data_IF_010865070362
#
_entry.id   IF_010865070362
#
_cell.length_a   1.000
_cell.length_b   1.000
_cell.length_c   1.000
_cell.angle_alpha   90.00
_cell.angle_beta   90.00
_cell.angle_gamma   90.00
#
_symmetry.space_group_name_H-M   'P 1'
#
loop_
_entity.id
_entity.type
_entity.pdbx_description
1 polymer ?
2 non-polymer ?
3 non-polymer ?
4 water ?
#
# COMPACT_ATOMS: atom_id res chain seq x y z
N UNK A 4 -5.60 13.34 20.24
CA UNK A 4 -5.57 12.69 18.93
C UNK A 4 -5.11 13.57 17.78
N UNK A 5 -4.29 12.99 16.91
CA UNK A 5 -4.03 13.56 15.60
C UNK A 5 -4.57 12.64 14.51
N UNK A 6 -5.57 13.10 13.77
CA UNK A 6 -6.20 12.26 12.75
C UNK A 6 -6.04 12.88 11.37
N UNK A 7 -4.90 12.64 10.73
CA UNK A 7 -4.63 13.24 9.41
C UNK A 7 -5.59 12.80 8.32
N UNK A 8 -6.11 13.78 7.57
CA UNK A 8 -6.81 13.50 6.33
C UNK A 8 -5.82 12.98 5.29
N UNK A 9 -6.33 12.35 4.22
CA UNK A 9 -5.48 11.87 3.12
C UNK A 9 -4.76 13.04 2.47
N UNK A 10 -5.44 14.19 2.49
CA UNK A 10 -4.85 15.43 2.01
C UNK A 10 -3.59 15.79 2.81
N UNK A 11 -3.65 15.62 4.13
CA UNK A 11 -2.46 15.83 4.96
C UNK A 11 -1.40 14.77 4.65
N UNK A 12 -1.85 13.52 4.57
CA UNK A 12 -0.96 12.41 4.26
C UNK A 12 -0.20 12.67 2.96
N UNK A 13 -0.93 13.17 1.96
CA UNK A 13 -0.32 13.54 0.67
C UNK A 13 0.72 14.65 0.85
N UNK A 14 0.42 15.61 1.72
CA UNK A 14 1.38 16.69 2.00
C UNK A 14 2.59 16.14 2.74
N UNK A 15 2.36 15.17 3.63
CA UNK A 15 3.45 14.50 4.34
C UNK A 15 4.39 13.82 3.34
N UNK A 16 3.80 13.26 2.29
CA UNK A 16 4.53 12.46 1.33
C UNK A 16 5.29 13.38 0.38
N UNK A 17 4.62 14.43 -0.08
CA UNK A 17 5.28 15.51 -0.84
C UNK A 17 6.48 16.10 -0.09
N UNK A 18 6.33 16.30 1.23
CA UNK A 18 7.40 16.88 2.04
C UNK A 18 8.63 16.02 2.01
N UNK A 19 8.47 14.74 2.34
CA UNK A 19 9.54 13.75 2.22
C UNK A 19 10.19 13.77 0.84
N UNK A 20 9.37 13.75 -0.20
CA UNK A 20 9.87 13.78 -1.56
C UNK A 20 10.71 15.03 -1.79
N UNK A 21 10.17 16.17 -1.38
CA UNK A 21 10.87 17.45 -1.50
C UNK A 21 12.20 17.43 -0.76
N UNK A 22 12.21 16.87 0.46
CA UNK A 22 13.43 16.79 1.26
C UNK A 22 14.49 15.88 0.64
N UNK A 23 14.04 14.76 0.07
CA UNK A 23 14.95 13.78 -0.54
C UNK A 23 15.66 14.39 -1.75
N UNK A 24 14.87 15.06 -2.59
CA UNK A 24 15.37 15.71 -3.79
C UNK A 24 16.31 16.87 -3.44
N UNK A 25 15.85 17.72 -2.51
CA UNK A 25 16.66 18.85 -2.03
C UNK A 25 17.99 18.44 -1.43
N UNK A 26 18.01 17.28 -0.77
CA UNK A 26 19.22 16.77 -0.15
C UNK A 26 20.04 15.84 -1.05
N UNK A 27 19.59 15.67 -2.29
CA UNK A 27 20.16 14.66 -3.19
C UNK A 27 20.25 13.29 -2.52
N UNK A 28 19.10 12.64 -2.36
CA UNK A 28 19.09 11.22 -2.08
C UNK A 28 17.92 10.62 -2.85
N UNK A 29 18.24 10.03 -4.00
CA UNK A 29 17.27 9.33 -4.82
C UNK A 29 17.56 7.84 -4.68
N UNK A 30 16.68 7.12 -3.96
CA UNK A 30 16.94 5.70 -3.70
C UNK A 30 16.85 4.87 -4.97
N UNK A 31 17.61 3.79 -5.00
CA UNK A 31 17.42 2.73 -5.97
C UNK A 31 16.32 1.77 -5.51
N UNK A 32 16.23 1.57 -4.19
CA UNK A 32 15.26 0.66 -3.60
C UNK A 32 14.52 1.31 -2.45
N UNK A 33 13.20 1.19 -2.45
CA UNK A 33 12.39 1.49 -1.27
C UNK A 33 12.13 0.20 -0.49
N UNK A 34 12.39 0.20 0.81
CA UNK A 34 11.95 -0.91 1.66
C UNK A 34 10.71 -0.53 2.47
N UNK A 35 9.56 -1.06 2.09
CA UNK A 35 8.34 -0.77 2.84
C UNK A 35 8.34 -1.54 4.17
N UNK A 36 8.10 -0.82 5.27
CA UNK A 36 7.93 -1.51 6.55
C UNK A 36 6.47 -1.95 6.63
N UNK A 37 6.25 -3.25 6.51
CA UNK A 37 4.88 -3.77 6.54
C UNK A 37 4.33 -3.68 7.97
N UNK A 38 3.04 -3.35 8.11
CA UNK A 38 2.13 -3.03 7.01
C UNK A 38 1.80 -1.54 6.99
N UNK A 39 2.23 -0.83 8.02
CA UNK A 39 1.93 0.58 8.14
C UNK A 39 2.68 1.45 7.15
N UNK A 40 3.86 1.03 6.72
CA UNK A 40 4.66 1.81 5.78
C UNK A 40 4.33 1.48 4.34
N UNK A 41 3.27 0.69 4.16
CA UNK A 41 2.83 0.18 2.85
C UNK A 41 2.29 1.32 1.95
N UNK A 42 1.34 2.08 2.48
CA UNK A 42 0.76 3.18 1.76
C UNK A 42 1.79 4.33 1.59
N UNK A 43 2.51 4.72 2.67
CA UNK A 43 3.61 5.67 2.47
C UNK A 43 4.64 5.26 1.39
N UNK A 44 5.05 4.00 1.37
CA UNK A 44 6.02 3.58 0.37
C UNK A 44 5.48 3.68 -1.05
N UNK A 45 4.19 3.44 -1.24
CA UNK A 45 3.61 3.40 -2.58
C UNK A 45 3.43 4.80 -3.10
N UNK A 46 3.05 5.71 -2.20
CA UNK A 46 2.86 7.10 -2.54
C UNK A 46 4.20 7.80 -2.87
N UNK A 47 5.23 7.53 -2.08
CA UNK A 47 6.55 8.10 -2.34
C UNK A 47 7.08 7.55 -3.66
N UNK A 48 6.91 6.25 -3.85
CA UNK A 48 7.28 5.57 -5.09
C UNK A 48 6.71 6.28 -6.31
N UNK A 49 5.40 6.49 -6.29
CA UNK A 49 4.74 7.15 -7.40
C UNK A 49 5.23 8.60 -7.56
N UNK A 50 5.43 9.27 -6.44
CA UNK A 50 5.85 10.68 -6.48
C UNK A 50 7.21 10.83 -7.15
N UNK A 51 8.18 10.03 -6.70
CA UNK A 51 9.55 10.15 -7.18
C UNK A 51 9.91 9.17 -8.29
N UNK A 52 8.90 8.53 -8.87
CA UNK A 52 9.09 7.52 -9.92
C UNK A 52 10.12 6.45 -9.53
N UNK A 53 10.01 5.94 -8.32
CA UNK A 53 10.87 4.87 -7.87
C UNK A 53 10.20 3.51 -8.17
N UNK A 54 10.83 2.73 -9.02
CA UNK A 54 10.19 1.53 -9.55
C UNK A 54 10.50 0.27 -8.76
N UNK A 55 11.47 0.37 -7.85
CA UNK A 55 11.87 -0.82 -7.11
C UNK A 55 11.47 -0.71 -5.64
N UNK A 56 10.47 -1.51 -5.26
CA UNK A 56 9.98 -1.55 -3.90
C UNK A 56 10.13 -2.97 -3.35
N UNK A 57 10.72 -3.08 -2.16
CA UNK A 57 10.81 -4.35 -1.48
C UNK A 57 10.18 -4.20 -0.10
N UNK A 58 10.08 -5.28 0.64
CA UNK A 58 9.19 -5.29 1.81
C UNK A 58 9.78 -6.09 2.94
N UNK A 59 9.48 -5.67 4.17
CA UNK A 59 9.86 -6.49 5.31
C UNK A 59 8.69 -6.71 6.26
N UNK A 60 8.43 -7.97 6.58
CA UNK A 60 7.37 -8.31 7.52
C UNK A 60 7.93 -8.29 8.94
N UNK A 61 7.57 -7.24 9.66
CA UNK A 61 8.00 -7.05 11.04
C UNK A 61 6.84 -6.51 11.89
N UNK A 62 6.73 -6.97 13.12
CA UNK A 62 5.73 -6.39 14.01
C UNK A 62 6.22 -6.21 15.44
N UNK A 63 5.74 -5.13 16.04
CA UNK A 63 6.05 -4.79 17.42
C UNK A 63 4.77 -4.95 18.23
N UNK A 64 4.61 -6.12 18.84
CA UNK A 64 3.44 -6.42 19.67
C UNK A 64 3.34 -5.48 20.87
N UNK A 65 2.22 -4.78 20.96
CA UNK A 65 1.95 -3.89 22.09
C UNK A 65 0.46 -3.86 22.40
N UNK A 71 4.98 -8.39 23.04
CA UNK A 71 6.40 -8.69 22.91
C UNK A 71 7.25 -7.50 23.29
N UNK A 72 8.48 -7.77 23.72
CA UNK A 72 9.39 -6.76 24.24
C UNK A 72 10.16 -6.09 23.12
N UNK A 73 10.26 -6.80 22.00
CA UNK A 73 11.00 -6.31 20.85
C UNK A 73 10.15 -6.43 19.58
N UNK A 74 10.48 -5.63 18.55
CA UNK A 74 9.88 -5.97 17.26
C UNK A 74 10.36 -7.36 16.82
N UNK A 75 9.52 -8.08 16.09
CA UNK A 75 9.89 -9.41 15.62
C UNK A 75 9.79 -9.48 14.10
N UNK A 76 10.89 -9.83 13.45
CA UNK A 76 10.89 -10.02 12.00
C UNK A 76 10.25 -11.36 11.68
N UNK A 77 9.27 -11.33 10.79
CA UNK A 77 8.63 -12.57 10.40
C UNK A 77 9.04 -12.94 8.98
N UNK A 78 9.31 -11.93 8.13
CA UNK A 78 9.77 -12.20 6.78
C UNK A 78 10.41 -11.00 6.11
N UNK A 79 11.47 -11.26 5.37
CA UNK A 79 12.12 -10.23 4.60
C UNK A 79 12.00 -10.52 3.09
N UNK A 80 11.18 -9.72 2.41
CA UNK A 80 10.90 -9.89 0.99
C UNK A 80 11.79 -9.01 0.12
N UNK A 81 12.99 -9.49 -0.18
CA UNK A 81 13.91 -8.75 -1.05
C UNK A 81 14.96 -9.62 -1.69
N UNK A 82 15.44 -9.17 -2.85
CA UNK A 82 16.61 -9.73 -3.51
C UNK A 82 17.81 -8.91 -3.07
N UNK A 83 18.97 -9.10 -3.71
CA UNK A 83 20.20 -8.47 -3.25
C UNK A 83 20.08 -6.95 -3.21
N UNK A 84 20.61 -6.35 -2.15
CA UNK A 84 20.61 -4.90 -2.03
C UNK A 84 22.02 -4.32 -2.09
N UNK A 85 22.99 -5.18 -2.44
CA UNK A 85 24.40 -4.79 -2.41
C UNK A 85 24.68 -3.62 -3.34
N UNK A 86 25.31 -2.58 -2.79
CA UNK A 86 25.69 -1.41 -3.54
C UNK A 86 24.52 -0.55 -4.02
N UNK A 87 23.37 -0.67 -3.36
CA UNK A 87 22.22 0.12 -3.77
C UNK A 87 21.93 1.21 -2.75
N UNK A 88 21.31 2.27 -3.21
CA UNK A 88 20.86 3.34 -2.31
C UNK A 88 19.47 3.00 -1.80
N UNK A 89 19.36 2.77 -0.49
CA UNK A 89 18.14 2.24 0.08
C UNK A 89 17.45 3.27 0.96
N UNK A 90 16.14 3.38 0.81
CA UNK A 90 15.33 4.15 1.75
C UNK A 90 14.31 3.25 2.44
N UNK A 91 14.40 3.19 3.77
CA UNK A 91 13.40 2.52 4.58
C UNK A 91 12.23 3.46 4.84
N UNK A 92 11.04 3.05 4.43
CA UNK A 92 9.85 3.86 4.60
C UNK A 92 8.88 3.27 5.64
N UNK A 93 8.46 4.10 6.59
CA UNK A 93 7.45 3.66 7.55
C UNK A 93 6.45 4.78 7.78
N UNK A 94 5.36 4.50 8.49
CA UNK A 94 4.32 5.52 8.67
C UNK A 94 4.59 6.40 9.90
N UNK A 95 5.09 5.79 10.97
CA UNK A 95 5.45 6.53 12.18
C UNK A 95 6.60 5.86 12.95
N UNK A 96 7.47 6.68 13.53
CA UNK A 96 8.45 6.19 14.50
C UNK A 96 8.03 6.55 15.93
N UNK A 97 7.57 5.55 16.68
CA UNK A 97 7.07 5.74 18.04
C UNK A 97 8.20 5.66 19.04
N UNK A 98 8.57 4.45 19.45
CA UNK A 98 9.75 4.27 20.27
C UNK A 98 11.01 4.25 19.41
N UNK A 99 10.85 3.90 18.13
CA UNK A 99 11.96 3.85 17.20
C UNK A 99 12.61 2.48 17.08
N UNK A 100 12.15 1.53 17.89
CA UNK A 100 12.59 0.15 17.81
C UNK A 100 12.45 -0.45 16.40
N UNK A 101 11.29 -0.25 15.79
CA UNK A 101 11.04 -0.82 14.47
C UNK A 101 12.04 -0.29 13.42
N UNK A 102 12.21 1.03 13.33
CA UNK A 102 13.17 1.56 12.36
C UNK A 102 14.59 1.08 12.64
N UNK A 103 14.95 0.94 13.92
CA UNK A 103 16.29 0.46 14.26
C UNK A 103 16.51 -0.98 13.82
N UNK A 104 15.55 -1.86 14.15
CA UNK A 104 15.63 -3.27 13.76
C UNK A 104 15.70 -3.45 12.25
N UNK A 105 14.87 -2.69 11.52
CA UNK A 105 14.87 -2.78 10.07
C UNK A 105 16.22 -2.32 9.51
N UNK A 106 16.71 -1.18 10.00
CA UNK A 106 17.98 -0.62 9.53
C UNK A 106 19.13 -1.55 9.84
N UNK A 107 19.05 -2.25 10.97
CA UNK A 107 20.10 -3.19 11.32
C UNK A 107 20.16 -4.36 10.36
N UNK A 108 19.01 -4.86 9.94
CA UNK A 108 18.98 -6.05 9.10
C UNK A 108 19.27 -5.69 7.62
N UNK A 109 18.79 -4.55 7.15
CA UNK A 109 19.12 -4.14 5.78
C UNK A 109 20.63 -4.01 5.62
N UNK A 110 21.29 -3.36 6.60
CA UNK A 110 22.75 -3.18 6.57
C UNK A 110 23.52 -4.48 6.27
N UNK A 111 22.99 -5.61 6.76
CA UNK A 111 23.58 -6.92 6.52
C UNK A 111 23.51 -7.32 5.04
N UNK A 112 22.68 -6.66 4.26
CA UNK A 112 22.68 -6.85 2.82
C UNK A 112 23.74 -5.98 2.10
N UNK A 113 24.59 -5.31 2.89
CA UNK A 113 25.68 -4.51 2.34
C UNK A 113 25.26 -3.50 1.26
N UNK A 114 24.22 -2.70 1.55
CA UNK A 114 23.85 -1.72 0.54
C UNK A 114 24.84 -0.57 0.53
N UNK A 115 24.73 0.33 -0.43
CA UNK A 115 25.58 1.51 -0.45
C UNK A 115 25.23 2.39 0.74
N UNK A 116 23.95 2.68 0.91
CA UNK A 116 23.51 3.54 2.00
C UNK A 116 22.08 3.17 2.43
N UNK A 117 21.86 3.16 3.75
CA UNK A 117 20.52 3.01 4.32
C UNK A 117 20.07 4.30 4.99
N UNK A 118 18.98 4.87 4.50
CA UNK A 118 18.41 6.04 5.16
C UNK A 118 16.98 5.68 5.52
N UNK A 119 16.39 6.48 6.40
CA UNK A 119 15.05 6.19 6.88
C UNK A 119 14.11 7.37 6.70
N UNK A 120 12.87 7.04 6.37
CA UNK A 120 11.80 8.02 6.30
C UNK A 120 10.57 7.51 7.05
N UNK A 121 9.93 8.38 7.81
CA UNK A 121 8.60 8.10 8.38
C UNK A 121 7.75 9.34 8.18
N UNK A 122 6.44 9.17 8.12
CA UNK A 122 5.57 10.33 7.97
C UNK A 122 5.54 11.16 9.26
N UNK A 123 5.49 10.50 10.40
CA UNK A 123 5.33 11.20 11.67
C UNK A 123 6.27 10.67 12.73
N UNK A 124 6.69 11.58 13.60
CA UNK A 124 7.61 11.24 14.67
C UNK A 124 6.96 11.49 16.03
N UNK A 125 7.18 10.56 16.95
CA UNK A 125 6.80 10.77 18.34
C UNK A 125 8.02 11.33 19.08
N UNK A 126 7.80 12.31 19.97
CA UNK A 126 8.89 13.05 20.65
C UNK A 126 9.90 12.14 21.34
N UNK A 127 9.43 10.99 21.80
CA UNK A 127 10.23 10.11 22.62
C UNK A 127 10.92 9.00 21.82
N UNK A 128 11.05 9.19 20.51
CA UNK A 128 11.68 8.15 19.69
C UNK A 128 13.17 7.99 19.97
N UNK A 129 13.61 6.74 20.01
CA UNK A 129 15.01 6.41 20.21
C UNK A 129 15.81 6.73 18.94
N UNK A 130 15.14 6.63 17.80
CA UNK A 130 15.77 6.85 16.51
C UNK A 130 14.99 7.87 15.69
N UNK A 131 15.68 8.88 15.18
CA UNK A 131 15.02 9.94 14.42
C UNK A 131 15.20 9.71 12.93
N UNK A 132 14.08 9.50 12.21
CA UNK A 132 14.13 9.25 10.77
C UNK A 132 14.94 10.33 10.07
N UNK A 133 15.74 9.96 9.08
CA UNK A 133 16.48 10.96 8.31
C UNK A 133 15.52 11.92 7.63
N UNK A 134 14.32 11.44 7.33
CA UNK A 134 13.30 12.26 6.71
C UNK A 134 11.95 12.02 7.38
N UNK A 135 11.28 13.09 7.81
CA UNK A 135 9.91 12.96 8.28
C UNK A 135 9.11 14.23 8.00
N UNK A 136 7.80 14.20 8.22
CA UNK A 136 6.95 15.35 7.94
C UNK A 136 6.74 16.21 9.19
N UNK A 137 5.99 15.69 10.16
CA UNK A 137 5.73 16.42 11.40
C UNK A 137 5.93 15.56 12.65
N UNK A 138 6.46 16.17 13.70
CA UNK A 138 6.61 15.52 15.00
C UNK A 138 5.36 15.79 15.81
N UNK A 139 4.75 14.73 16.32
CA UNK A 139 3.45 14.81 16.98
C UNK A 139 3.51 14.16 18.36
N UNK A 140 3.04 14.86 19.39
CA UNK A 140 3.00 14.29 20.73
C UNK A 140 1.61 13.76 21.07
N UNK A 141 0.70 13.85 20.09
CA UNK A 141 -0.65 13.33 20.22
C UNK A 141 -0.73 11.90 19.71
N UNK A 142 -1.85 11.23 19.97
CA UNK A 142 -2.05 9.87 19.48
C UNK A 142 -2.53 9.90 18.04
N UNK A 143 -1.72 9.39 17.13
CA UNK A 143 -2.02 9.50 15.71
C UNK A 143 -2.94 8.37 15.26
N UNK A 144 -4.00 8.73 14.55
CA UNK A 144 -4.86 7.75 13.92
C UNK A 144 -4.79 7.91 12.40
N UNK A 145 -4.06 7.00 11.77
CA UNK A 145 -3.90 6.98 10.32
C UNK A 145 -5.17 6.53 9.60
N UNK A 146 -5.30 6.93 8.33
CA UNK A 146 -6.49 6.45 7.61
C UNK A 146 -6.50 4.92 7.45
N UNK A 147 -5.33 4.30 7.53
CA UNK A 147 -5.24 2.85 7.38
C UNK A 147 -5.15 2.06 8.70
N UNK A 148 -5.29 2.70 9.85
CA UNK A 148 -5.44 1.92 11.07
C UNK A 148 -6.56 2.47 11.94
N UNK A 149 -7.39 3.32 11.32
CA UNK A 149 -8.53 3.90 12.02
C UNK A 149 -9.45 2.84 12.62
N UNK A 150 -9.71 1.75 11.90
CA UNK A 150 -10.69 0.78 12.38
C UNK A 150 -10.13 -0.11 13.49
N UNK A 151 -8.84 -0.37 13.43
CA UNK A 151 -8.16 -1.07 14.51
C UNK A 151 -8.26 -0.23 15.79
N UNK A 152 -8.17 1.09 15.63
CA UNK A 152 -8.29 2.01 16.74
C UNK A 152 -9.73 2.10 17.26
N UNK A 153 -10.70 2.07 16.34
CA UNK A 153 -12.11 2.06 16.71
C UNK A 153 -12.50 0.75 17.42
N UNK A 154 -11.92 -0.37 16.99
CA UNK A 154 -12.20 -1.67 17.61
C UNK A 154 -11.66 -1.72 19.04
N UNK A 155 -10.69 -0.85 19.33
CA UNK A 155 -10.10 -0.77 20.66
C UNK A 155 -10.67 0.37 21.50
N UNK A 156 -11.41 1.27 20.86
CA UNK A 156 -12.12 2.35 21.55
C UNK A 156 -13.06 3.08 20.58
N UNK A 157 -14.33 2.69 20.60
CA UNK A 157 -15.31 3.24 19.67
C UNK A 157 -15.62 4.72 19.91
N UNK A 158 -15.01 5.29 20.94
CA UNK A 158 -15.24 6.69 21.26
C UNK A 158 -14.29 7.63 20.53
N UNK A 159 -13.39 7.05 19.73
CA UNK A 159 -12.48 7.87 18.93
C UNK A 159 -13.27 8.61 17.86
N UNK A 160 -12.99 9.92 17.73
CA UNK A 160 -13.76 10.80 16.83
C UNK A 160 -13.29 10.76 15.38
N UNK A 161 -13.48 9.63 14.72
CA UNK A 161 -13.17 9.51 13.29
C UNK A 161 -14.44 9.52 12.45
N UNK A 162 -14.30 9.85 11.18
CA UNK A 162 -15.43 9.87 10.26
C UNK A 162 -15.78 8.48 9.77
N UNK A 163 -17.04 8.34 9.32
CA UNK A 163 -17.58 7.12 8.72
C UNK A 163 -17.68 5.97 9.72
N UNK A 164 -17.51 6.28 11.00
CA UNK A 164 -17.56 5.29 12.07
C UNK A 164 -18.87 4.52 12.08
N UNK A 165 -19.96 5.23 11.80
CA UNK A 165 -21.29 4.62 11.78
C UNK A 165 -21.42 3.58 10.66
N UNK A 166 -20.88 3.87 9.49
CA UNK A 166 -20.86 2.89 8.41
C UNK A 166 -20.02 1.69 8.85
N UNK A 167 -18.91 1.97 9.54
CA UNK A 167 -18.04 0.90 10.02
C UNK A 167 -18.65 0.06 11.13
N UNK A 168 -19.24 0.72 12.14
CA UNK A 168 -19.87 -0.01 13.23
C UNK A 168 -20.96 -0.90 12.67
N UNK A 169 -21.65 -0.40 11.66
CA UNK A 169 -22.66 -1.17 10.94
C UNK A 169 -22.15 -2.49 10.35
N UNK A 170 -20.98 -2.43 9.72
CA UNK A 170 -20.39 -3.62 9.09
C UNK A 170 -19.73 -4.53 10.11
N UNK A 171 -19.05 -3.91 11.07
CA UNK A 171 -18.35 -4.64 12.13
C UNK A 171 -19.34 -5.49 12.92
N UNK A 172 -20.50 -4.94 13.24
CA UNK A 172 -21.55 -5.68 13.91
C UNK A 172 -21.89 -6.96 13.19
N UNK A 173 -22.16 -6.89 11.89
CA UNK A 173 -22.48 -8.08 11.13
C UNK A 173 -21.28 -9.01 11.09
N UNK A 174 -20.10 -8.43 11.00
CA UNK A 174 -18.85 -9.20 10.96
C UNK A 174 -18.70 -10.03 12.23
N UNK A 175 -18.97 -9.42 13.38
CA UNK A 175 -18.84 -10.10 14.67
C UNK A 175 -19.77 -11.31 14.77
N UNK A 176 -20.93 -11.22 14.14
CA UNK A 176 -21.91 -12.32 14.15
C UNK A 176 -21.42 -13.53 13.38
N UNK A 177 -20.88 -13.29 12.19
CA UNK A 177 -20.68 -14.40 11.27
C UNK A 177 -19.35 -15.10 11.44
N UNK A 178 -18.45 -14.53 12.24
CA UNK A 178 -17.27 -15.31 12.59
C UNK A 178 -16.92 -15.18 14.07
N UNK A 179 -17.26 -16.24 14.80
CA UNK A 179 -17.08 -16.29 16.25
C UNK A 179 -15.92 -17.21 16.62
N UNK B 3 -13.56 9.85 -20.80
CA UNK B 3 -12.19 10.34 -20.69
C UNK B 3 -11.40 9.57 -19.62
N UNK B 4 -11.07 10.25 -18.53
CA UNK B 4 -10.40 9.62 -17.40
C UNK B 4 -11.34 9.56 -16.21
N UNK B 5 -11.18 8.57 -15.36
CA UNK B 5 -11.86 8.56 -14.07
C UNK B 5 -10.78 8.84 -13.01
N UNK B 6 -11.03 9.83 -12.15
CA UNK B 6 -10.06 10.16 -11.08
C UNK B 6 -10.76 10.14 -9.72
N UNK B 7 -10.91 8.92 -9.15
CA UNK B 7 -11.54 8.76 -7.84
C UNK B 7 -10.79 9.49 -6.71
N UNK B 8 -11.55 10.21 -5.89
CA UNK B 8 -10.97 10.79 -4.71
C UNK B 8 -10.61 9.67 -3.74
N UNK B 9 -9.83 10.03 -2.72
CA UNK B 9 -9.55 9.12 -1.63
C UNK B 9 -10.84 8.71 -0.95
N UNK B 10 -11.82 9.63 -0.92
CA UNK B 10 -13.11 9.36 -0.34
C UNK B 10 -13.84 8.27 -1.11
N UNK B 11 -13.66 8.25 -2.43
CA UNK B 11 -14.25 7.20 -3.27
C UNK B 11 -13.56 5.85 -3.07
N UNK B 12 -12.25 5.88 -2.83
CA UNK B 12 -11.50 4.65 -2.63
C UNK B 12 -11.95 4.00 -1.30
N UNK B 13 -12.10 4.80 -0.25
CA UNK B 13 -12.67 4.31 1.02
C UNK B 13 -14.06 3.68 0.84
N UNK B 14 -14.92 4.34 0.06
CA UNK B 14 -16.21 3.80 -0.27
C UNK B 14 -16.10 2.49 -1.07
N UNK B 15 -15.10 2.44 -1.94
CA UNK B 15 -14.83 1.25 -2.75
C UNK B 15 -14.43 0.08 -1.86
N UNK B 16 -13.48 0.36 -0.97
CA UNK B 16 -13.03 -0.61 0.01
C UNK B 16 -14.19 -1.06 0.90
N UNK B 17 -14.95 -0.10 1.41
CA UNK B 17 -16.14 -0.37 2.22
C UNK B 17 -17.11 -1.28 1.49
N UNK B 18 -17.31 -1.01 0.19
CA UNK B 18 -18.27 -1.80 -0.59
C UNK B 18 -17.81 -3.23 -0.73
N UNK B 19 -16.51 -3.40 -0.94
CA UNK B 19 -15.90 -4.73 -1.02
C UNK B 19 -16.08 -5.48 0.31
N UNK B 20 -15.77 -4.79 1.42
CA UNK B 20 -15.94 -5.38 2.75
C UNK B 20 -17.38 -5.79 3.01
N UNK B 21 -18.31 -4.92 2.65
CA UNK B 21 -19.74 -5.15 2.83
C UNK B 21 -20.19 -6.36 2.03
N UNK B 22 -19.71 -6.48 0.80
CA UNK B 22 -20.04 -7.62 -0.05
C UNK B 22 -19.42 -8.90 0.48
N UNK B 23 -18.21 -8.80 1.03
CA UNK B 23 -17.55 -9.97 1.60
C UNK B 23 -18.32 -10.55 2.80
N UNK B 24 -18.83 -9.65 3.64
CA UNK B 24 -19.57 -10.06 4.84
C UNK B 24 -20.94 -10.60 4.42
N UNK B 25 -21.56 -9.91 3.47
CA UNK B 25 -22.83 -10.34 2.90
C UNK B 25 -22.76 -11.74 2.27
N UNK B 26 -21.60 -12.10 1.72
CA UNK B 26 -21.41 -13.39 1.06
C UNK B 26 -20.87 -14.43 2.03
N UNK B 27 -20.59 -14.00 3.26
CA UNK B 27 -19.93 -14.83 4.26
C UNK B 27 -18.63 -15.42 3.70
N UNK B 28 -17.81 -14.56 3.09
CA UNK B 28 -16.48 -14.96 2.68
C UNK B 28 -15.48 -14.05 3.35
N UNK B 29 -15.01 -14.49 4.51
CA UNK B 29 -13.98 -13.78 5.22
C UNK B 29 -12.69 -14.53 4.97
N UNK B 30 -11.75 -13.89 4.24
CA UNK B 30 -10.48 -14.52 3.86
C UNK B 30 -9.62 -14.85 5.07
N UNK B 31 -8.95 -15.99 5.05
CA UNK B 31 -7.84 -16.24 5.96
C UNK B 31 -6.66 -15.36 5.57
N UNK B 32 -6.45 -15.18 4.27
CA UNK B 32 -5.24 -14.55 3.75
C UNK B 32 -5.57 -13.57 2.63
N UNK B 33 -5.01 -12.38 2.72
CA UNK B 33 -5.14 -11.42 1.60
C UNK B 33 -3.89 -11.53 0.72
N UNK B 34 -4.13 -11.65 -0.59
CA UNK B 34 -3.04 -11.59 -1.56
C UNK B 34 -3.11 -10.27 -2.32
N UNK B 35 -2.26 -9.35 -1.91
CA UNK B 35 -2.13 -8.04 -2.54
C UNK B 35 -1.39 -8.14 -3.88
N UNK B 36 -2.04 -7.78 -4.97
CA UNK B 36 -1.36 -7.70 -6.26
C UNK B 36 -0.51 -6.43 -6.29
N UNK B 37 0.80 -6.58 -6.25
CA UNK B 37 1.71 -5.43 -6.28
C UNK B 37 1.74 -4.81 -7.69
N UNK B 38 1.81 -3.48 -7.80
CA UNK B 38 1.80 -2.56 -6.66
C UNK B 38 0.48 -1.79 -6.47
N UNK B 39 -0.38 -1.80 -7.49
CA UNK B 39 -1.65 -1.08 -7.42
C UNK B 39 -2.62 -1.64 -6.38
N UNK B 40 -2.47 -2.91 -6.04
CA UNK B 40 -3.36 -3.56 -5.09
C UNK B 40 -2.93 -3.34 -3.65
N UNK B 41 -1.78 -2.71 -3.48
CA UNK B 41 -1.16 -2.43 -2.18
C UNK B 41 -2.08 -1.65 -1.24
N UNK B 42 -2.53 -0.49 -1.69
CA UNK B 42 -3.36 0.37 -0.86
C UNK B 42 -4.74 -0.30 -0.64
N UNK B 43 -5.42 -0.78 -1.71
CA UNK B 43 -6.65 -1.55 -1.49
C UNK B 43 -6.53 -2.67 -0.44
N UNK B 44 -5.51 -3.50 -0.53
CA UNK B 44 -5.31 -4.62 0.40
C UNK B 44 -5.10 -4.17 1.84
N UNK B 45 -4.33 -3.09 2.04
CA UNK B 45 -4.07 -2.61 3.38
C UNK B 45 -5.37 -2.07 4.00
N UNK B 46 -6.13 -1.30 3.21
CA UNK B 46 -7.33 -0.69 3.77
C UNK B 46 -8.36 -1.79 4.12
N UNK B 47 -8.40 -2.86 3.34
CA UNK B 47 -9.40 -3.92 3.56
C UNK B 47 -8.99 -4.72 4.78
N UNK B 48 -7.69 -4.91 4.91
CA UNK B 48 -7.11 -5.51 6.10
C UNK B 48 -7.56 -4.79 7.38
N UNK B 49 -7.52 -3.46 7.35
CA UNK B 49 -7.92 -2.67 8.51
C UNK B 49 -9.42 -2.74 8.73
N UNK B 50 -10.18 -2.58 7.65
CA UNK B 50 -11.64 -2.68 7.70
C UNK B 50 -12.12 -3.98 8.38
N UNK B 51 -11.66 -5.11 7.87
CA UNK B 51 -12.20 -6.40 8.29
C UNK B 51 -11.34 -7.12 9.34
N UNK B 52 -10.33 -6.44 9.86
CA UNK B 52 -9.47 -7.00 10.90
C UNK B 52 -8.77 -8.29 10.39
N UNK B 53 -8.38 -8.26 9.11
CA UNK B 53 -7.65 -9.36 8.50
C UNK B 53 -6.15 -9.11 8.70
N UNK B 54 -5.52 -10.00 9.47
CA UNK B 54 -4.16 -9.75 9.95
C UNK B 54 -3.09 -10.38 9.06
N UNK B 55 -3.50 -11.26 8.15
CA UNK B 55 -2.57 -12.00 7.31
C UNK B 55 -2.54 -11.50 5.85
N UNK B 56 -1.50 -10.75 5.51
CA UNK B 56 -1.37 -10.23 4.13
C UNK B 56 -0.13 -10.77 3.45
N UNK B 57 -0.30 -11.33 2.27
CA UNK B 57 0.84 -11.77 1.45
C UNK B 57 0.78 -11.05 0.10
N UNK B 58 1.81 -11.22 -0.71
CA UNK B 58 2.05 -10.31 -1.84
C UNK B 58 2.58 -11.06 -3.04
N UNK B 59 2.21 -10.59 -4.23
CA UNK B 59 2.81 -11.10 -5.46
C UNK B 59 3.27 -9.92 -6.35
N UNK B 60 4.53 -9.96 -6.73
CA UNK B 60 5.15 -8.98 -7.62
C UNK B 60 4.87 -9.41 -9.05
N UNK B 61 3.86 -8.81 -9.66
CA UNK B 61 3.53 -9.11 -11.04
C UNK B 61 3.35 -7.79 -11.82
N UNK B 62 3.78 -7.78 -13.08
CA UNK B 62 3.71 -6.55 -13.87
C UNK B 62 3.26 -6.81 -15.29
N UNK B 63 2.34 -5.96 -15.77
CA UNK B 63 1.92 -5.96 -17.18
C UNK B 63 2.64 -4.82 -17.93
N UNK B 64 3.76 -5.15 -18.58
CA UNK B 64 4.58 -4.16 -19.30
C UNK B 64 3.91 -3.63 -20.58
N UNK B 65 3.49 -2.36 -20.52
CA UNK B 65 2.82 -1.72 -21.65
C UNK B 65 3.39 -0.32 -21.86
N UNK B 66 4.66 -0.24 -22.22
CA UNK B 66 5.31 1.05 -22.38
C UNK B 66 6.51 0.97 -23.32
N UNK B 67 7.11 2.14 -23.57
CA UNK B 67 8.20 2.33 -24.52
C UNK B 67 9.31 1.29 -24.40
N UNK B 68 9.53 0.54 -25.48
CA UNK B 68 10.58 -0.46 -25.52
C UNK B 68 10.19 -1.76 -24.84
N UNK B 69 9.96 -1.71 -23.54
CA UNK B 69 9.57 -2.91 -22.79
C UNK B 69 8.07 -3.10 -22.84
N UNK B 70 7.64 -4.04 -23.68
CA UNK B 70 6.23 -4.32 -23.85
C UNK B 70 6.01 -5.81 -24.05
N UNK B 71 5.08 -6.38 -23.30
CA UNK B 71 4.80 -7.81 -23.33
C UNK B 71 3.32 -8.02 -23.52
N UNK B 72 2.93 -9.20 -24.01
CA UNK B 72 1.52 -9.50 -24.26
C UNK B 72 0.75 -9.97 -23.03
N UNK B 73 1.48 -10.43 -22.02
CA UNK B 73 0.84 -10.96 -20.82
C UNK B 73 1.54 -10.43 -19.60
N UNK B 74 0.84 -10.41 -18.46
CA UNK B 74 1.55 -10.05 -17.22
C UNK B 74 2.76 -10.95 -16.98
N UNK B 75 3.79 -10.41 -16.36
CA UNK B 75 4.96 -11.20 -15.96
C UNK B 75 5.09 -11.18 -14.46
N UNK B 76 5.17 -12.36 -13.86
CA UNK B 76 5.42 -12.47 -12.43
C UNK B 76 6.91 -12.30 -12.21
N UNK B 77 7.28 -11.50 -11.22
CA UNK B 77 8.68 -11.25 -10.98
C UNK B 77 9.10 -11.83 -9.63
N UNK B 78 8.15 -11.95 -8.72
CA UNK B 78 8.44 -12.57 -7.44
C UNK B 78 7.13 -12.97 -6.73
N UNK B 79 7.17 -14.04 -5.92
CA UNK B 79 6.00 -14.38 -5.10
C UNK B 79 6.32 -14.41 -3.61
N UNK B 80 5.70 -13.50 -2.87
CA UNK B 80 5.98 -13.34 -1.45
C UNK B 80 4.91 -13.99 -0.55
N UNK B 81 4.99 -15.30 -0.36
CA UNK B 81 4.05 -15.99 0.54
C UNK B 81 4.55 -17.32 1.05
N UNK B 82 4.18 -17.64 2.29
CA UNK B 82 4.32 -18.97 2.80
C UNK B 82 3.14 -19.83 2.34
N UNK B 83 3.07 -21.06 2.81
CA UNK B 83 2.01 -21.98 2.45
C UNK B 83 0.63 -21.37 2.59
N UNK B 84 -0.21 -21.60 1.58
CA UNK B 84 -1.58 -21.10 1.52
C UNK B 84 -2.55 -22.27 1.64
N UNK B 85 -1.96 -23.42 1.94
CA UNK B 85 -2.64 -24.71 1.89
C UNK B 85 -3.86 -24.74 2.83
N UNK B 86 -5.01 -25.09 2.27
CA UNK B 86 -6.26 -25.18 3.03
C UNK B 86 -6.80 -23.84 3.50
N UNK B 87 -6.36 -22.74 2.89
CA UNK B 87 -6.81 -21.43 3.36
C UNK B 87 -7.76 -20.74 2.38
N UNK B 88 -8.67 -19.93 2.93
CA UNK B 88 -9.52 -19.08 2.11
C UNK B 88 -8.72 -17.84 1.73
N UNK B 89 -8.44 -17.70 0.45
CA UNK B 89 -7.60 -16.60 -0.04
C UNK B 89 -8.43 -15.59 -0.83
N UNK B 90 -8.21 -14.31 -0.59
CA UNK B 90 -8.80 -13.28 -1.45
C UNK B 90 -7.70 -12.49 -2.14
N UNK B 91 -7.70 -12.55 -3.46
CA UNK B 91 -6.77 -11.77 -4.27
C UNK B 91 -7.31 -10.34 -4.43
N UNK B 92 -6.53 -9.35 -4.00
CA UNK B 92 -6.94 -7.94 -4.07
C UNK B 92 -6.08 -7.10 -5.04
N UNK B 93 -6.75 -6.40 -5.95
CA UNK B 93 -6.11 -5.50 -6.90
C UNK B 93 -6.90 -4.19 -7.06
N UNK B 94 -6.32 -3.20 -7.73
CA UNK B 94 -7.05 -1.93 -7.86
C UNK B 94 -8.00 -1.90 -9.06
N UNK B 95 -7.56 -2.38 -10.22
CA UNK B 95 -8.41 -2.40 -11.40
C UNK B 95 -8.21 -3.67 -12.21
N UNK B 96 -9.31 -4.28 -12.64
CA UNK B 96 -9.21 -5.32 -13.65
C UNK B 96 -9.50 -4.67 -15.01
N UNK B 97 -8.53 -4.74 -15.92
CA UNK B 97 -8.67 -4.15 -17.24
C UNK B 97 -9.01 -5.26 -18.22
N UNK B 98 -8.00 -5.96 -18.74
CA UNK B 98 -8.26 -7.17 -19.54
C UNK B 98 -8.58 -8.36 -18.65
N UNK B 99 -8.16 -8.30 -17.39
CA UNK B 99 -8.31 -9.43 -16.49
C UNK B 99 -7.15 -10.41 -16.57
N UNK B 100 -6.18 -10.11 -17.43
CA UNK B 100 -5.03 -10.98 -17.55
C UNK B 100 -4.23 -11.13 -16.24
N UNK B 101 -4.17 -10.08 -15.43
CA UNK B 101 -3.41 -10.08 -14.18
C UNK B 101 -4.10 -10.94 -13.11
N UNK B 102 -5.38 -10.68 -12.89
CA UNK B 102 -6.18 -11.44 -11.94
C UNK B 102 -6.12 -12.94 -12.26
N UNK B 103 -6.18 -13.26 -13.54
CA UNK B 103 -6.14 -14.64 -14.00
C UNK B 103 -4.79 -15.30 -13.71
N UNK B 104 -3.73 -14.59 -14.07
CA UNK B 104 -2.38 -15.04 -13.79
C UNK B 104 -2.18 -15.29 -12.28
N UNK B 105 -2.64 -14.35 -11.46
CA UNK B 105 -2.45 -14.47 -10.03
C UNK B 105 -3.33 -15.60 -9.50
N UNK B 106 -4.56 -15.68 -10.00
CA UNK B 106 -5.43 -16.79 -9.61
C UNK B 106 -4.82 -18.16 -9.92
N UNK B 107 -4.24 -18.32 -11.11
CA UNK B 107 -3.65 -19.60 -11.48
C UNK B 107 -2.50 -19.98 -10.56
N UNK B 108 -1.64 -19.02 -10.28
CA UNK B 108 -0.43 -19.30 -9.51
C UNK B 108 -0.81 -19.57 -8.05
N UNK B 109 -1.81 -18.87 -7.54
CA UNK B 109 -2.25 -19.09 -6.17
C UNK B 109 -2.94 -20.46 -6.03
N UNK B 110 -3.67 -20.87 -7.06
CA UNK B 110 -4.35 -22.16 -7.03
C UNK B 110 -3.34 -23.30 -6.82
N UNK B 111 -2.15 -23.16 -7.40
CA UNK B 111 -1.10 -24.17 -7.28
C UNK B 111 -0.59 -24.33 -5.85
N UNK B 112 -0.91 -23.37 -4.96
CA UNK B 112 -0.61 -23.50 -3.53
C UNK B 112 -1.69 -24.29 -2.79
N UNK B 113 -2.65 -24.82 -3.55
CA UNK B 113 -3.78 -25.58 -2.99
C UNK B 113 -4.49 -24.87 -1.85
N UNK B 114 -4.96 -23.64 -2.10
CA UNK B 114 -5.75 -23.04 -1.02
C UNK B 114 -7.11 -23.74 -0.91
N UNK B 115 -7.86 -23.48 0.16
CA UNK B 115 -9.21 -24.01 0.26
C UNK B 115 -10.06 -23.37 -0.84
N UNK B 116 -9.83 -22.08 -1.07
CA UNK B 116 -10.61 -21.28 -2.02
C UNK B 116 -9.81 -20.05 -2.45
N UNK B 117 -9.95 -19.67 -3.72
CA UNK B 117 -9.45 -18.40 -4.22
C UNK B 117 -10.59 -17.53 -4.71
N UNK B 118 -10.70 -16.32 -4.18
CA UNK B 118 -11.64 -15.35 -4.73
C UNK B 118 -10.91 -14.07 -5.10
N UNK B 119 -11.47 -13.32 -6.05
CA UNK B 119 -10.81 -12.09 -6.47
C UNK B 119 -11.63 -10.86 -6.16
N UNK B 120 -10.93 -9.81 -5.78
CA UNK B 120 -11.55 -8.52 -5.60
C UNK B 120 -10.71 -7.48 -6.32
N UNK B 121 -11.38 -6.63 -7.09
CA UNK B 121 -10.77 -5.42 -7.64
C UNK B 121 -11.74 -4.27 -7.45
N UNK B 122 -11.21 -3.09 -7.13
CA UNK B 122 -12.06 -1.94 -6.89
C UNK B 122 -12.86 -1.60 -8.14
N UNK B 123 -12.18 -1.57 -9.28
CA UNK B 123 -12.84 -1.20 -10.52
C UNK B 123 -12.67 -2.23 -11.60
N UNK B 124 -13.56 -2.13 -12.58
CA UNK B 124 -13.70 -3.15 -13.60
C UNK B 124 -13.95 -2.46 -14.93
N UNK B 125 -13.41 -3.01 -16.03
CA UNK B 125 -13.73 -2.51 -17.37
C UNK B 125 -14.70 -3.45 -18.06
N UNK B 126 -15.55 -2.92 -18.96
CA UNK B 126 -16.56 -3.74 -19.66
C UNK B 126 -15.96 -4.89 -20.47
N UNK B 127 -14.68 -4.80 -20.80
CA UNK B 127 -14.04 -5.81 -21.64
C UNK B 127 -13.18 -6.81 -20.85
N UNK B 128 -13.27 -6.76 -19.53
CA UNK B 128 -12.54 -7.70 -18.70
C UNK B 128 -12.96 -9.11 -19.06
N UNK B 129 -11.98 -10.00 -19.24
CA UNK B 129 -12.23 -11.36 -19.67
C UNK B 129 -12.88 -12.21 -18.58
N UNK B 130 -12.95 -11.67 -17.37
CA UNK B 130 -13.75 -12.25 -16.29
C UNK B 130 -14.01 -11.23 -15.20
N UNK B 131 -15.27 -11.12 -14.80
CA UNK B 131 -15.67 -10.32 -13.65
C UNK B 131 -15.02 -10.87 -12.38
N UNK B 132 -14.38 -10.00 -11.59
CA UNK B 132 -13.89 -10.43 -10.28
C UNK B 132 -15.07 -10.81 -9.38
N UNK B 133 -14.85 -11.69 -8.42
CA UNK B 133 -15.93 -12.14 -7.54
C UNK B 133 -16.47 -10.97 -6.73
N UNK B 134 -15.64 -9.96 -6.53
CA UNK B 134 -16.01 -8.80 -5.75
C UNK B 134 -15.46 -7.54 -6.38
N UNK B 135 -16.28 -6.50 -6.46
CA UNK B 135 -15.86 -5.24 -7.07
C UNK B 135 -16.77 -4.07 -6.69
N UNK B 136 -16.22 -2.86 -6.75
CA UNK B 136 -17.00 -1.66 -6.45
C UNK B 136 -17.79 -1.14 -7.67
N UNK B 137 -17.08 -0.83 -8.76
CA UNK B 137 -17.70 -0.18 -9.93
C UNK B 137 -17.11 -0.66 -11.26
N UNK B 138 -17.97 -0.95 -12.22
CA UNK B 138 -17.55 -1.12 -13.60
C UNK B 138 -17.46 0.26 -14.25
N UNK B 139 -16.29 0.56 -14.81
CA UNK B 139 -16.02 1.86 -15.46
C UNK B 139 -15.46 1.59 -16.85
N UNK B 140 -15.69 2.50 -17.81
CA UNK B 140 -15.11 2.31 -19.13
C UNK B 140 -14.08 3.40 -19.51
N UNK B 141 -13.83 4.32 -18.59
CA UNK B 141 -12.79 5.32 -18.78
C UNK B 141 -11.48 4.73 -18.29
N UNK B 142 -10.36 5.40 -18.59
CA UNK B 142 -9.10 4.96 -18.01
C UNK B 142 -8.99 5.57 -16.62
N UNK B 143 -8.66 4.76 -15.63
CA UNK B 143 -8.68 5.23 -14.26
C UNK B 143 -7.34 5.75 -13.78
N UNK B 144 -7.33 6.98 -13.29
CA UNK B 144 -6.19 7.52 -12.57
C UNK B 144 -6.43 7.39 -11.07
N UNK B 145 -5.67 6.53 -10.40
CA UNK B 145 -5.82 6.33 -8.96
C UNK B 145 -5.04 7.36 -8.14
N UNK B 146 -5.39 7.51 -6.86
CA UNK B 146 -4.55 8.37 -6.03
C UNK B 146 -3.08 7.93 -5.95
N UNK B 147 -2.80 6.63 -6.07
CA UNK B 147 -1.43 6.13 -5.95
C UNK B 147 -0.66 5.96 -7.26
N UNK B 148 -1.27 6.29 -8.39
CA UNK B 148 -0.51 6.34 -9.65
C UNK B 148 -0.71 7.66 -10.42
N UNK B 149 -1.19 8.70 -9.74
CA UNK B 149 -1.49 9.96 -10.42
C UNK B 149 -0.22 10.59 -11.00
N UNK B 150 0.88 10.55 -10.27
CA UNK B 150 2.06 11.25 -10.75
C UNK B 150 2.70 10.48 -11.89
N UNK B 151 2.45 9.17 -11.94
CA UNK B 151 2.92 8.40 -13.07
C UNK B 151 2.16 8.82 -14.33
N UNK B 152 0.87 9.10 -14.18
CA UNK B 152 0.04 9.54 -15.30
C UNK B 152 0.44 10.94 -15.75
N UNK B 153 0.62 11.83 -14.79
CA UNK B 153 1.01 13.20 -15.11
C UNK B 153 2.34 13.22 -15.85
N UNK B 154 3.29 12.42 -15.39
CA UNK B 154 4.58 12.30 -16.04
C UNK B 154 4.43 11.92 -17.50
N UNK B 155 3.59 10.93 -17.79
CA UNK B 155 3.40 10.46 -19.16
C UNK B 155 2.31 11.26 -19.89
N UNK B 156 1.72 12.23 -19.19
CA UNK B 156 0.62 13.00 -19.74
C UNK B 156 0.40 14.24 -18.89
N UNK B 157 1.20 15.27 -19.16
CA UNK B 157 1.25 16.47 -18.34
C UNK B 157 -0.07 17.24 -18.21
N UNK B 158 -1.00 17.04 -19.14
CA UNK B 158 -2.19 17.88 -19.16
C UNK B 158 -3.45 17.24 -18.56
N UNK B 159 -3.27 16.17 -17.77
CA UNK B 159 -4.41 15.63 -17.03
C UNK B 159 -4.71 16.56 -15.85
N UNK B 160 -6.00 16.68 -15.49
CA UNK B 160 -6.46 17.61 -14.46
C UNK B 160 -6.32 17.09 -13.03
N UNK B 161 -5.14 17.21 -12.45
CA UNK B 161 -4.93 16.69 -11.11
C UNK B 161 -4.57 17.81 -10.13
N UNK B 162 -4.96 17.61 -8.87
CA UNK B 162 -4.59 18.47 -7.76
C UNK B 162 -3.07 18.50 -7.56
N UNK B 163 -2.58 19.61 -7.01
CA UNK B 163 -1.17 19.76 -6.64
C UNK B 163 -0.20 19.51 -7.79
N UNK B 164 -0.59 19.91 -8.99
CA UNK B 164 0.23 19.68 -10.17
C UNK B 164 1.48 20.58 -10.17
N UNK B 165 1.31 21.87 -9.92
CA UNK B 165 2.47 22.75 -9.92
C UNK B 165 3.51 22.31 -8.92
N UNK B 166 3.05 21.93 -7.73
CA UNK B 166 3.95 21.43 -6.71
C UNK B 166 4.69 20.19 -7.23
N UNK B 167 3.97 19.28 -7.90
CA UNK B 167 4.63 18.10 -8.44
C UNK B 167 5.63 18.47 -9.53
N UNK B 168 5.19 19.33 -10.46
CA UNK B 168 6.03 19.72 -11.59
C UNK B 168 7.37 20.29 -11.11
N UNK B 169 7.35 21.12 -10.07
CA UNK B 169 8.58 21.67 -9.49
C UNK B 169 9.52 20.59 -8.96
N UNK B 170 8.95 19.60 -8.27
CA UNK B 170 9.73 18.47 -7.78
C UNK B 170 10.24 17.62 -8.93
N UNK B 171 9.37 17.37 -9.89
CA UNK B 171 9.70 16.60 -11.08
C UNK B 171 10.81 17.30 -11.87
N UNK B 172 10.72 18.62 -11.98
CA UNK B 172 11.75 19.41 -12.63
C UNK B 172 13.12 19.17 -12.02
N UNK B 173 13.20 19.29 -10.71
CA UNK B 173 14.44 19.06 -9.97
C UNK B 173 14.92 17.60 -10.05
N UNK B 174 14.00 16.68 -10.33
CA UNK B 174 14.35 15.28 -10.52
C UNK B 174 14.96 15.04 -11.91
N UNK B 175 14.38 15.67 -12.92
CA UNK B 175 14.87 15.53 -14.28
C UNK B 175 16.27 16.09 -14.43
N UNK B 176 16.62 17.11 -13.64
CA UNK B 176 17.91 17.76 -13.82
C UNK B 176 19.03 17.03 -13.10
N UNK B 177 18.71 16.39 -11.97
CA UNK B 177 19.74 15.68 -11.24
C UNK B 177 20.04 14.35 -11.96
N UNK B 178 20.67 14.47 -13.12
CA UNK B 178 20.94 13.32 -13.97
C UNK B 178 22.43 13.10 -14.18
X LIG C 1 3.82 0.15 14.03
X LIG C 1 4.10 1.19 13.05
X LIG C 1 5.55 1.18 12.97
X LIG C 1 6.00 0.77 14.32
X LIG C 1 6.67 1.92 15.00
X LIG C 1 3.94 -1.05 13.43
X LIG C 1 3.49 0.92 11.81
X LIG C 1 6.02 0.27 12.05
X LIG C 1 4.85 0.34 15.02
X LIG C 1 6.66 1.96 16.37
X LIG C 1 8.03 1.83 17.13
X LIG C 1 8.93 2.94 16.64
X LIG C 1 7.75 1.96 18.59
X LIG C 1 8.68 0.48 16.88
X LIG C 1 3.27 -2.31 14.01
X LIG C 1 2.12 -1.87 14.86
X LIG C 1 4.23 -3.13 14.83
X LIG C 1 2.74 -3.22 12.84
X LIG C 1 1.89 -2.68 11.65
X LIG C 1 2.71 -1.71 10.82
X LIG C 1 1.47 -3.87 10.78
X LIG C 1 0.66 -1.93 12.18
X LIG D 1 4.50 -0.87 11.27
X LIG E 1 -2.02 -2.68 -13.30
X LIG E 1 -3.07 -2.78 -12.28
X LIG E 1 -3.56 -4.14 -12.40
X LIG E 1 -3.34 -4.48 -13.82
X LIG E 1 -4.62 -4.69 -14.58
X LIG E 1 -0.89 -3.24 -12.85
X LIG E 1 -2.55 -2.53 -11.01
X LIG E 1 -2.78 -5.00 -11.64
X LIG E 1 -2.58 -3.44 -14.38
X LIG E 1 -4.46 -4.88 -15.94
X LIG E 1 -5.02 -6.16 -16.67
X LIG E 1 -5.17 -5.90 -18.14
X LIG E 1 -6.37 -6.51 -16.11
X LIG E 1 -4.07 -7.34 -16.44
X LIG E 1 0.53 -3.00 -13.44
X LIG E 1 0.53 -1.80 -14.31
X LIG E 1 0.93 -4.24 -14.21
X LIG E 1 1.59 -2.78 -12.30
X LIG E 1 1.36 -1.88 -11.06
X LIG E 1 0.92 -0.48 -11.43
X LIG E 1 2.66 -1.80 -10.29
X LIG E 1 0.29 -2.55 -10.15
X LIG F 1 -1.05 -3.88 -10.73
#
# INVERSE_FOLDING_TARGET
MVEYHIPSWDEIEDAVFSIGEALVKSNYIPDVLIAVLTGGIIPAKLLSDLLDLKVIRYIDIKFYRSVGKTESKPVIRSVYTDSLEGKKVLVVDDVADTGETLEAVSNVITMFNPAKVMTAALYLKPWSKRIPDFYYKQIDKWIIFPWDKWDVVRENSNVPVDKKERFLNLYNQLLKIRK
MVEYHIPSWDEIEDAVFSIGEALVKSNYIPDVLIAVLTGGIIPAKLLSDLLDLKVIRYIDIKFYRSVGKTESKPVIRSVYTDSLEGKKVLVVDDVADTGETLEAVSNVITMFNPAKVMTAALYLKPWSKRIPDFYYKQIDKWIIFPWDKWDVVRENSNVPVDKKERFLNLYNQLLKIRK
PRP C1 C2 C3 C4 C5 O1 O2 O3 O4 O5 P O1P O2P O3P PA O1A O2A O3A PB O1B O2B O3B
MG MG
PRP C1 C2 C3 C4 C5 O1 O2 O3 O4 O5 P O1P O2P O3P PA O1A O2A O3A PB O1B O2B O3B
MG MG
#
